data_IF_792927698745
#
_entry.id   IF_792927698745
#
_cell.length_a   1.000
_cell.length_b   1.000
_cell.length_c   1.000
_cell.angle_alpha   90.00
_cell.angle_beta   90.00
_cell.angle_gamma   90.00
#
_symmetry.space_group_name_H-M   'P 1'
#
loop_
_entity.id
_entity.type
_entity.pdbx_description
1 polymer ?
#
# COMPACT_ATOMS: atom_id res chain seq x y z
N UNK A 1 57.90 38.07 -37.29
CA UNK A 1 56.67 38.14 -38.10
C UNK A 1 55.83 38.86 -37.81
N UNK A 2 55.25 39.63 -38.95
CA UNK A 2 55.06 41.41 -39.41
C UNK A 2 53.78 41.48 -38.60
N UNK A 3 53.77 42.37 -38.23
CA UNK A 3 52.83 43.30 -37.65
C UNK A 3 51.47 43.92 -38.90
N UNK A 4 52.01 44.35 -39.89
CA UNK A 4 51.57 44.68 -41.11
C UNK A 4 50.09 43.75 -41.71
N UNK A 5 50.18 42.75 -41.59
CA UNK A 5 49.39 41.42 -42.22
C UNK A 5 47.91 41.33 -41.69
N UNK A 6 47.76 42.42 -40.30
CA UNK A 6 46.48 42.22 -39.63
C UNK A 6 45.74 43.13 -39.83
N UNK A 7 45.95 44.29 -40.90
CA UNK A 7 45.14 45.53 -40.81
C UNK A 7 44.33 44.95 -42.33
N UNK A 8 44.51 43.57 -43.13
CA UNK A 8 44.25 43.80 -44.27
C UNK A 8 43.05 43.07 -44.65
N UNK A 9 43.04 41.80 -43.24
CA UNK A 9 41.80 40.87 -42.99
C UNK A 9 40.62 41.58 -43.01
N UNK A 10 41.05 42.39 -41.84
CA UNK A 10 39.58 43.25 -41.57
C UNK A 10 39.00 44.03 -42.92
N UNK A 11 39.50 44.36 -44.09
CA UNK A 11 39.16 45.28 -44.91
C UNK A 11 37.96 44.87 -45.93
N UNK A 12 38.06 43.59 -45.89
CA UNK A 12 37.40 42.32 -46.59
C UNK A 12 36.16 41.77 -46.21
N UNK A 13 35.08 43.05 -46.55
CA UNK A 13 33.48 42.36 -45.95
C UNK A 13 33.20 41.20 -45.95
N UNK A 14 33.81 40.52 -47.44
CA UNK A 14 33.01 38.71 -47.19
C UNK A 14 33.96 38.02 -46.03
N UNK A 15 35.01 38.42 -45.87
CA UNK A 15 35.77 37.60 -44.98
C UNK A 15 35.04 37.98 -43.22
N UNK A 16 35.19 38.76 -43.38
CA UNK A 16 33.85 39.31 -42.11
C UNK A 16 32.83 38.20 -42.21
N UNK A 17 31.94 38.65 -42.82
CA UNK A 17 30.59 37.51 -43.20
C UNK A 17 31.20 36.29 -42.98
N UNK A 18 31.89 35.86 -43.66
CA UNK A 18 32.08 34.40 -43.69
C UNK A 18 32.61 34.05 -41.89
N UNK A 19 33.44 34.59 -41.20
CA UNK A 19 33.90 33.89 -40.24
C UNK A 19 32.46 34.54 -39.26
N UNK A 20 31.60 35.39 -38.92
CA UNK A 20 30.33 35.28 -38.75
C UNK A 20 29.60 34.00 -38.94
N UNK A 21 29.33 33.32 -39.83
CA UNK A 21 28.61 32.77 -40.59
C UNK A 21 28.98 31.34 -40.26
N UNK A 22 30.67 31.31 -39.79
CA UNK A 22 30.80 30.21 -39.45
C UNK A 22 30.78 30.00 -37.51
N UNK A 23 30.71 31.30 -36.88
CA UNK A 23 30.36 31.43 -35.66
C UNK A 23 29.19 31.04 -35.08
N UNK A 24 27.82 31.54 -36.09
CA UNK A 24 26.85 31.50 -35.51
C UNK A 24 26.25 29.67 -36.01
N UNK A 25 26.83 29.44 -37.30
CA UNK A 25 26.82 27.81 -37.40
C UNK A 25 27.33 26.78 -36.43
N UNK A 26 28.44 26.76 -35.71
CA UNK A 26 29.39 26.61 -35.15
C UNK A 26 28.59 26.54 -33.57
N UNK A 27 27.91 27.69 -32.97
CA UNK A 27 26.78 28.11 -31.84
C UNK A 27 25.87 26.72 -31.83
N UNK A 28 24.99 27.64 -33.06
CA UNK A 28 23.83 26.51 -33.48
C UNK A 28 24.25 25.47 -33.10
N UNK A 29 25.00 24.84 -33.89
CA UNK A 29 25.42 23.21 -34.02
C UNK A 29 25.69 22.62 -32.40
N UNK A 30 26.46 23.24 -31.99
CA UNK A 30 26.97 23.86 -29.83
C UNK A 30 25.36 23.19 -29.56
N UNK A 31 24.70 24.29 -29.07
CA UNK A 31 23.42 24.51 -28.53
C UNK A 31 22.53 23.50 -29.12
N UNK A 32 22.48 22.87 -30.49
CA UNK A 32 21.64 21.55 -30.78
C UNK A 32 22.03 20.51 -30.00
N UNK A 33 22.98 19.88 -29.72
CA UNK A 33 24.07 19.16 -29.34
C UNK A 33 23.57 19.34 -27.82
N UNK A 34 24.19 20.07 -27.15
CA UNK A 34 23.70 20.52 -25.79
C UNK A 34 22.41 20.22 -25.65
N UNK A 35 21.10 20.73 -26.38
CA UNK A 35 19.43 20.33 -25.83
C UNK A 35 19.60 18.55 -26.31
N UNK A 36 20.11 18.45 -27.30
CA UNK A 36 20.23 17.17 -27.26
C UNK A 36 20.83 16.18 -26.40
N UNK A 37 21.77 15.86 -25.50
CA UNK A 37 21.92 15.48 -24.48
C UNK A 37 21.30 16.00 -23.34
N UNK A 38 20.79 17.40 -22.73
CA UNK A 38 19.88 17.78 -21.82
C UNK A 38 18.99 16.81 -21.76
N UNK A 39 18.19 16.38 -23.20
CA UNK A 39 17.29 16.00 -23.06
C UNK A 39 17.19 14.28 -23.10
N UNK A 40 18.30 14.23 -23.56
CA UNK A 40 18.57 12.50 -22.81
C UNK A 40 18.93 12.28 -21.33
N UNK A 41 19.61 12.94 -21.25
CA UNK A 41 20.19 13.15 -19.44
C UNK A 41 18.31 13.21 -18.50
N UNK A 42 18.20 14.48 -19.27
CA UNK A 42 16.70 14.30 -18.29
C UNK A 42 15.76 13.18 -18.44
N UNK A 43 15.49 11.99 -19.25
CA UNK A 43 14.88 11.38 -19.24
C UNK A 43 15.46 9.87 -18.99
N UNK A 44 16.83 9.78 -18.96
CA UNK A 44 17.41 8.67 -18.07
C UNK A 44 17.30 8.85 -16.51
N UNK A 45 17.44 10.33 -15.99
CA UNK A 45 16.58 10.54 -14.66
C UNK A 45 15.46 10.15 -14.67
N UNK A 46 14.58 10.75 -14.86
CA UNK A 46 13.17 9.79 -15.17
C UNK A 46 13.03 8.66 -14.53
N UNK A 47 13.34 7.65 -16.31
CA UNK A 47 13.48 6.30 -15.99
C UNK A 47 14.28 5.69 -14.83
N UNK A 48 15.54 6.41 -14.60
CA UNK A 48 15.81 5.94 -12.80
C UNK A 48 14.98 6.01 -11.78
N UNK A 49 14.72 7.20 -11.80
CA UNK A 49 13.69 7.47 -10.68
C UNK A 49 12.33 6.50 -10.74
N UNK A 50 11.86 6.50 -11.76
CA UNK A 50 10.38 5.38 -11.68
C UNK A 50 10.60 3.99 -11.59
N UNK A 51 11.97 3.60 -11.88
CA UNK A 51 12.50 2.18 -11.81
C UNK A 51 12.57 1.98 -10.09
N UNK A 52 13.37 2.88 -9.29
CA UNK A 52 13.62 3.32 -7.90
C UNK A 52 12.21 2.88 -6.86
N UNK A 53 11.50 4.05 -7.48
CA UNK A 53 10.27 3.87 -7.02
C UNK A 53 9.44 2.61 -7.17
N UNK A 54 9.68 2.27 -8.20
CA UNK A 54 8.93 0.46 -8.65
C UNK A 54 9.43 -0.36 -7.49
N UNK A 55 10.87 -0.10 -7.58
CA UNK A 55 11.54 -1.45 -6.55
C UNK A 55 11.34 -1.13 -4.95
N UNK A 56 11.32 0.29 -4.40
CA UNK A 56 10.65 0.63 -3.30
C UNK A 56 9.50 -0.03 -3.18
N UNK A 57 8.70 0.19 -4.20
CA UNK A 57 6.90 -0.10 -3.95
C UNK A 57 7.07 -1.40 -3.31
N UNK A 58 7.49 -2.30 -4.42
CA UNK A 58 7.57 -3.36 -4.54
C UNK A 58 8.08 -3.82 -2.80
N UNK A 59 9.40 -3.70 -2.45
CA UNK A 59 9.69 -3.27 -0.84
C UNK A 59 8.51 -3.29 0.29
N UNK A 60 7.65 -2.31 -0.18
CA UNK A 60 7.00 -1.55 1.08
C UNK A 60 6.01 -2.98 0.88
N UNK A 61 5.41 -3.23 0.09
CA UNK A 61 4.33 -4.34 -0.20
C UNK A 61 4.93 -5.30 0.71
N UNK A 62 6.03 -6.10 -0.03
CA UNK A 62 6.22 -7.18 0.72
C UNK A 62 6.51 -7.22 2.36
N UNK A 63 7.32 -5.78 2.80
CA UNK A 63 6.89 -5.95 4.16
C UNK A 63 5.55 -5.84 5.10
N UNK A 64 4.53 -5.21 4.33
CA UNK A 64 3.51 -5.24 4.86
C UNK A 64 2.78 -6.95 4.80
N UNK A 65 3.11 -7.56 3.84
CA UNK A 65 3.08 -9.11 3.59
C UNK A 65 3.87 -9.75 4.46
N UNK A 66 4.99 -9.77 4.91
CA UNK A 66 5.60 -10.68 5.64
C UNK A 66 4.73 -10.07 7.56
N UNK A 67 4.36 -8.53 7.68
CA UNK A 67 3.67 -8.49 8.88
C UNK A 67 2.54 -9.31 8.87
N UNK A 68 1.68 -9.57 8.07
CA UNK A 68 0.29 -10.15 7.71
C UNK A 68 0.75 -11.26 8.13
N UNK A 69 2.17 -12.19 7.04
CA UNK A 69 2.14 -13.44 7.87
C UNK A 69 2.74 -13.64 8.85
N UNK A 70 3.11 -13.22 9.66
CA UNK A 70 3.86 -12.68 10.96
C UNK A 70 2.51 -13.05 11.96
N UNK A 71 1.77 -12.31 11.67
CA UNK A 71 0.17 -12.09 12.47
C UNK A 71 -0.77 -13.56 12.02
N UNK A 72 -0.64 -14.47 10.83
CA UNK A 72 -1.27 -15.63 10.61
C UNK A 72 -0.23 -16.77 11.53
N UNK A 73 0.86 -16.72 11.40
CA UNK A 73 2.02 -17.55 12.13
C UNK A 73 1.22 -17.50 13.85
N UNK A 74 1.19 -16.41 14.26
CA UNK A 74 1.12 -16.06 15.26
C UNK A 74 -0.65 -16.67 15.58
N UNK A 75 -1.31 -17.08 15.04
CA UNK A 75 -2.73 -16.88 15.12
C UNK A 75 -2.72 -18.24 15.08
N UNK A 76 -1.99 -19.00 14.26
CA UNK A 76 -2.19 -20.47 14.23
C UNK A 76 -1.44 -21.79 14.86
N UNK A 77 -0.39 -21.04 15.57
CA UNK A 77 0.54 -21.61 16.54
C UNK A 77 -0.34 -22.70 17.88
N UNK A 78 -1.66 -23.10 17.99
CA UNK A 78 -2.13 -23.80 18.40
C UNK A 78 -2.66 -23.62 20.08
N UNK A 79 -2.64 -22.07 20.30
CA UNK A 79 -2.67 -21.28 21.35
C UNK A 79 -4.51 -20.76 21.34
N UNK A 80 -4.73 -20.18 20.24
CA UNK A 80 -6.11 -19.61 19.79
C UNK A 80 -5.95 -18.37 19.99
N UNK A 81 -6.63 -17.84 19.04
CA UNK A 81 -6.89 -16.43 18.62
C UNK A 81 -7.66 -15.60 19.33
N UNK A 82 -6.86 -14.60 20.84
CA UNK A 82 -7.42 -14.42 21.49
C UNK A 82 -7.04 -12.62 21.33
N UNK A 83 -7.96 -11.35 21.76
CA UNK A 83 -7.59 -10.24 21.83
C UNK A 83 -6.32 -9.49 22.36
N UNK A 84 -5.90 -10.44 23.78
CA UNK A 84 -5.02 -9.64 24.33
C UNK A 84 -3.75 -10.27 24.33
N UNK A 85 -3.41 -11.37 23.42
CA UNK A 85 -2.60 -12.15 22.89
C UNK A 85 -2.16 -10.76 21.44
N UNK A 86 -3.40 -10.59 20.58
CA UNK A 86 -3.47 -9.95 19.59
C UNK A 86 -2.31 -8.98 19.70
N UNK A 87 -3.13 -8.24 20.31
CA UNK A 87 -2.69 -6.69 21.35
C UNK A 87 -1.23 -6.86 21.37
N UNK A 88 -0.72 -7.83 22.18
CA UNK A 88 0.64 -8.18 22.61
C UNK A 88 1.41 -8.12 21.51
N UNK A 89 1.10 -9.13 20.57
CA UNK A 89 1.67 -9.18 19.21
C UNK A 89 2.30 -7.95 18.49
N UNK A 90 0.65 -7.38 18.28
CA UNK A 90 1.28 -6.10 17.83
C UNK A 90 1.81 -5.17 18.37
N UNK A 91 1.88 -4.90 19.70
CA UNK A 91 2.87 -4.16 20.49
C UNK A 91 4.26 -4.48 20.32
N UNK A 92 4.54 -5.29 19.93
CA UNK A 92 5.80 -6.44 19.90
C UNK A 92 6.91 -5.53 19.01
N UNK A 93 5.63 -5.69 17.61
CA UNK A 93 6.36 -5.35 16.96
C UNK A 93 6.90 -3.79 16.58
N UNK A 94 6.04 -2.90 17.22
CA UNK A 94 6.25 -1.13 17.14
C UNK A 94 6.49 -0.86 15.59
N UNK A 95 5.35 -1.52 14.83
CA UNK A 95 4.62 -1.02 13.84
C UNK A 95 4.51 0.60 13.48
N UNK A 96 3.71 1.12 14.94
CA UNK A 96 3.47 2.56 14.21
C UNK A 96 4.82 3.19 14.21
N UNK A 97 5.81 2.76 14.97
CA UNK A 97 7.41 3.78 14.64
C UNK A 97 7.89 3.37 13.12
N UNK A 98 7.75 2.01 12.83
CA UNK A 98 8.44 1.85 11.49
C UNK A 98 7.75 2.03 10.53
N UNK A 99 6.35 1.34 10.00
CA UNK A 99 4.70 1.67 9.14
C UNK A 99 3.80 2.44 9.48
N UNK A 100 4.70 3.86 9.11
CA UNK A 100 3.52 5.15 9.72
C UNK A 100 2.45 4.67 8.93
N UNK A 101 2.35 4.22 7.75
CA UNK A 101 1.56 4.46 6.41
C UNK A 101 0.50 2.99 6.75
N UNK A 102 0.45 2.32 7.59
CA UNK A 102 -0.34 0.83 8.39
C UNK A 102 -1.01 1.78 9.21
N UNK A 103 -2.55 1.87 9.18
CA UNK A 103 -3.93 2.47 9.79
C UNK A 103 -4.12 1.61 10.90
N UNK A 104 -4.38 0.11 10.20
CA UNK A 104 -4.83 -1.23 11.58
C UNK A 104 -4.00 -2.17 10.98
N UNK A 105 -3.61 -3.27 11.85
CA UNK A 105 -4.03 -4.44 11.67
C UNK A 105 -5.24 -5.33 12.36
N UNK A 106 -6.09 -6.10 11.66
CA UNK A 106 -7.27 -6.33 12.29
C UNK A 106 -7.14 -7.70 11.98
N UNK A 107 -8.28 -8.69 12.81
CA UNK A 107 -8.81 -9.89 12.82
C UNK A 107 -10.42 -9.93 12.23
N UNK A 108 -11.05 -10.31 11.38
CA UNK A 108 -12.43 -10.22 10.94
C UNK A 108 -12.68 -11.91 10.43
N UNK A 109 -13.73 -12.76 10.81
CA UNK A 109 -14.37 -13.52 11.44
C UNK A 109 -15.58 -13.88 10.16
N UNK A 110 -16.06 -15.08 9.65
CA UNK A 110 -17.44 -15.29 8.96
C UNK A 110 -17.81 -15.92 9.93
N UNK A 111 -19.36 -15.57 9.95
CA UNK A 111 -20.22 -16.20 11.03
C UNK A 111 -21.81 -16.21 10.24
N UNK A 112 -21.77 -17.17 9.82
CA UNK A 112 -23.33 -17.92 9.41
C UNK A 112 -24.23 -17.07 9.73
N UNK A 113 -25.62 -16.70 9.04
CA UNK A 113 -26.65 -15.89 9.16
C UNK A 113 -27.72 -16.57 10.38
N UNK A 114 -27.47 -18.11 10.14
CA UNK A 114 -28.57 -18.99 11.19
C UNK A 114 -27.56 -18.77 12.65
N UNK A 115 -26.42 -18.25 12.72
CA UNK A 115 -25.32 -18.62 14.03
C UNK A 115 -25.05 -17.11 14.37
N UNK A 116 -25.59 -15.91 13.89
CA UNK A 116 -24.91 -14.73 14.40
C UNK A 116 -25.40 -14.41 15.84
N UNK A 117 -26.71 -14.57 15.93
CA UNK A 117 -27.35 -14.11 17.82
C UNK A 117 -26.27 -15.01 18.75
N UNK A 118 -26.13 -16.44 18.51
CA UNK A 118 -25.22 -17.02 19.38
C UNK A 118 -23.81 -16.40 19.16
N UNK A 119 -22.97 -16.32 18.08
CA UNK A 119 -22.15 -15.71 18.06
C UNK A 119 -22.03 -14.22 18.61
N UNK A 120 -22.71 -13.22 18.72
CA UNK A 120 -22.59 -12.01 19.65
C UNK A 120 -22.81 -12.69 21.08
N UNK A 121 -23.13 -13.62 21.75
CA UNK A 121 -23.45 -13.41 22.95
C UNK A 121 -22.57 -14.29 23.34
N UNK A 122 -21.58 -14.96 22.30
CA UNK A 122 -20.34 -15.35 22.38
C UNK A 122 -19.88 -14.41 22.80
N UNK A 123 -19.24 -13.69 21.91
CA UNK A 123 -18.08 -12.52 21.73
C UNK A 123 -17.92 -11.50 22.89
N UNK A 124 -19.88 -11.44 23.32
CA UNK A 124 -20.21 -10.16 24.16
C UNK A 124 -19.28 -11.08 25.84
N UNK A 125 -19.03 -12.30 26.06
CA UNK A 125 -18.24 -12.78 26.57
C UNK A 125 -16.94 -12.72 26.35
N UNK A 126 -16.51 -13.17 25.59
CA UNK A 126 -14.87 -13.25 25.37
C UNK A 126 -14.41 -11.37 24.94
N UNK A 127 -15.09 -11.08 24.73
CA UNK A 127 -14.44 -9.24 24.76
C UNK A 127 -14.90 -8.62 25.92
N UNK A 128 -15.44 -9.61 26.79
CA UNK A 128 -16.10 -8.49 27.91
C UNK A 128 -16.59 -7.20 27.78
N UNK A 129 -17.77 -7.16 26.32
CA UNK A 129 -18.13 -6.01 26.11
C UNK A 129 -19.39 -6.49 25.92
N UNK A 130 -20.60 -5.95 26.63
CA UNK A 130 -21.92 -6.46 27.07
C UNK A 130 -22.55 -5.93 25.64
N UNK A 131 -22.21 -4.84 25.70
CA UNK A 131 -23.13 -4.03 24.34
C UNK A 131 -22.24 -4.33 22.50
N UNK A 132 -20.90 -5.61 22.63
CA UNK A 132 -20.69 -5.95 21.03
C UNK A 132 -22.13 -5.64 20.70
N UNK A 133 -22.64 -5.46 19.59
CA UNK A 133 -23.20 -6.30 18.25
C UNK A 133 -22.62 -6.26 16.84
N UNK A 134 -23.10 -6.96 16.00
CA UNK A 134 -22.55 -7.37 14.31
C UNK A 134 -23.56 -5.56 14.17
N UNK A 135 -22.96 -5.22 13.40
CA UNK A 135 -23.59 -4.05 12.76
C UNK A 135 -22.87 -3.46 11.17
N UNK A 136 -24.05 -3.46 10.59
CA UNK A 136 -25.19 -2.48 10.88
C UNK A 136 -26.33 -4.09 10.78
N UNK A 137 -27.07 -3.74 12.12
CA UNK A 137 -28.35 -4.76 12.05
C UNK A 137 -29.11 -5.43 10.94
N UNK A 138 -29.68 -6.16 10.86
CA UNK A 138 -30.99 -7.15 9.51
C UNK A 138 -29.60 -8.60 9.31
N UNK A 139 -30.94 -9.31 8.96
CA UNK A 139 -30.45 -10.81 8.64
C UNK A 139 -29.79 -10.94 7.20
N UNK A 140 -28.70 -11.80 7.35
CA UNK A 140 -28.04 -12.11 6.33
C UNK A 140 -27.36 -13.49 6.22
N UNK A 141 -26.94 -14.06 4.74
CA UNK A 141 -27.08 -15.63 4.70
C UNK A 141 -25.79 -15.17 5.41
N UNK A 142 -24.91 -14.98 5.52
CA UNK A 142 -23.16 -14.79 6.40
C UNK A 142 -23.06 -13.32 6.32
N UNK A 143 -22.14 -13.04 7.74
CA UNK A 143 -21.35 -11.94 7.78
C UNK A 143 -20.04 -11.99 7.86
N UNK A 144 -19.04 -10.98 7.51
CA UNK A 144 -17.84 -10.90 7.99
C UNK A 144 -17.38 -9.44 8.93
N UNK A 145 -17.43 -10.24 10.00
CA UNK A 145 -17.14 -9.07 10.94
C UNK A 145 -16.08 -9.47 12.04
N UNK A 146 -15.22 -8.15 11.89
CA UNK A 146 -14.33 -7.45 12.31
C UNK A 146 -14.11 -7.61 13.78
N UNK A 147 -13.32 -8.50 14.61
CA UNK A 147 -13.51 -9.00 15.81
C UNK A 147 -12.01 -8.17 16.47
N UNK A 148 -10.95 -8.16 15.66
CA UNK A 148 -9.70 -7.27 16.45
C UNK A 148 -9.40 -6.23 15.35
N UNK A 149 -9.17 -4.80 16.23
CA UNK A 149 -7.85 -3.58 15.16
C UNK A 149 -7.15 -3.22 16.16
N UNK A 150 -6.01 -2.99 15.64
CA UNK A 150 -5.01 -2.56 16.69
C UNK A 150 -4.03 -1.56 15.79
N UNK A 151 -4.03 -0.07 16.13
CA UNK A 151 -3.98 0.25 18.00
C UNK A 151 -5.56 -0.23 17.81
N UNK A 152 -6.50 -0.40 18.63
CA UNK A 152 -7.13 -0.15 19.44
C UNK A 152 -8.10 0.93 19.83
N UNK A 153 -7.06 2.09 19.98
CA UNK A 153 -7.88 3.30 20.61
C UNK A 153 -8.47 3.99 19.15
N UNK A 154 -7.49 3.87 18.56
CA UNK A 154 -8.06 4.57 16.23
C UNK A 154 -8.58 3.52 16.16
N UNK A 155 -8.95 2.41 16.01
CA UNK A 155 -9.88 1.44 15.55
C UNK A 155 -10.80 0.92 16.39
N UNK A 156 -11.48 1.45 17.59
CA UNK A 156 -12.62 0.74 18.13
C UNK A 156 -13.99 0.48 17.58
N UNK A 157 -14.25 1.75 16.41
CA UNK A 157 -15.09 2.49 15.57
C UNK A 157 -15.94 0.80 14.83
N UNK A 158 -14.66 0.41 14.59
CA UNK A 158 -14.10 -0.61 13.45
C UNK A 158 -14.96 -2.53 13.65
N UNK A 159 -14.78 -2.26 15.51
CA UNK A 159 -14.81 -3.57 15.87
C UNK A 159 -16.58 -3.81 15.72
N UNK A 160 -16.84 -5.04 15.40
CA UNK A 160 -18.32 -5.34 15.11
C UNK A 160 -18.89 -5.13 14.10
N UNK A 161 -18.11 -4.26 12.90
CA UNK A 161 -18.59 -4.25 11.49
C UNK A 161 -18.85 -5.18 10.98
N UNK A 162 -19.49 -5.62 10.14
CA UNK A 162 -20.08 -6.16 9.35
C UNK A 162 -19.63 -6.01 7.89
N UNK A 163 -17.89 -5.84 7.24
CA UNK A 163 -17.02 -5.54 6.18
C UNK A 163 -17.95 -6.22 4.63
N UNK A 164 -19.10 -6.71 4.76
CA UNK A 164 -19.81 -7.15 3.70
C UNK A 164 -20.65 -6.53 3.08
N UNK A 165 -20.99 -5.67 4.34
CA UNK A 165 -21.68 -4.27 4.13
C UNK A 165 -21.11 -3.42 3.32
N UNK A 166 -20.03 -3.38 3.04
CA UNK A 166 -19.39 -2.03 2.44
C UNK A 166 -18.50 -2.53 1.19
N UNK A 167 -18.44 -1.53 0.12
CA UNK A 167 -18.70 -1.67 -1.29
C UNK A 167 -17.37 -2.46 -1.34
N UNK A 168 -17.18 -3.23 -2.51
CA UNK A 168 -16.05 -4.68 -2.73
C UNK A 168 -15.41 -5.00 -1.47
N UNK A 169 -15.78 -4.81 -0.48
CA UNK A 169 -14.65 -5.58 0.41
C UNK A 169 -15.25 -6.84 0.82
N UNK A 170 -16.20 -7.51 0.15
CA UNK A 170 -16.93 -8.97 0.71
C UNK A 170 -16.65 -9.41 -0.59
N UNK A 171 -16.19 -9.11 -1.94
CA UNK A 171 -15.82 -9.79 -2.76
C UNK A 171 -14.03 -9.94 -2.88
N UNK A 172 -13.40 -9.04 -2.20
CA UNK A 172 -11.60 -9.20 -1.65
C UNK A 172 -11.55 -10.40 -1.02
N UNK A 173 -12.30 -10.91 0.55
CA UNK A 173 -12.72 -11.49 1.32
C UNK A 173 -12.57 -12.85 0.86
N UNK A 174 -13.86 -12.98 -0.21
CA UNK A 174 -14.61 -14.25 -1.60
C UNK A 174 -13.13 -14.87 -1.60
N UNK A 175 -12.54 -14.10 -2.30
CA UNK A 175 -11.48 -14.12 -3.51
C UNK A 175 -9.83 -13.96 -2.53
N UNK A 176 -9.62 -13.94 -1.31
CA UNK A 176 -8.87 -14.18 -0.54
C UNK A 176 -9.01 -16.18 0.28
N UNK A 177 -10.33 -15.45 0.74
CA UNK A 177 -10.82 -17.00 1.11
C UNK A 177 -10.30 -18.48 -0.36
N UNK A 178 -11.23 -17.96 -1.49
CA UNK A 178 -11.05 -18.86 -2.32
C UNK A 178 -9.45 -19.04 -3.27
N UNK A 179 -8.77 -18.18 -3.35
CA UNK A 179 -7.36 -18.50 -3.60
C UNK A 179 -6.67 -18.56 -2.63
N UNK A 180 -6.51 -18.78 -1.16
CA UNK A 180 -5.62 -19.20 -0.40
C UNK A 180 -4.52 -18.00 -0.23
N UNK A 181 -4.62 -16.96 -1.21
CA UNK A 181 -3.44 -16.07 -1.61
C UNK A 181 -4.19 -15.13 -0.42
N UNK A 182 -2.81 -13.54 -1.19
CA UNK A 182 -3.14 -12.54 0.04
C UNK A 182 -3.97 -11.38 -1.16
N UNK A 183 -4.63 -10.85 -0.89
CA UNK A 183 -5.23 -9.90 -1.60
C UNK A 183 -5.35 -8.66 -1.44
N UNK A 184 -4.88 -7.82 -2.48
CA UNK A 184 -4.91 -6.46 -2.39
C UNK A 184 -6.13 -5.85 -2.96
N UNK A 185 -6.92 -4.57 -2.36
CA UNK A 185 -8.11 -3.98 -3.13
C UNK A 185 -7.31 -3.17 -3.61
N UNK A 186 -8.75 -2.24 -4.72
CA UNK A 186 -7.96 -1.03 -4.92
C UNK A 186 -8.55 0.14 -4.14
N UNK A 187 -7.77 1.09 -4.45
CA UNK A 187 -8.08 2.36 -3.69
C UNK A 187 -9.57 2.77 -3.38
N UNK A 188 -10.00 2.53 -2.01
CA UNK A 188 -11.39 2.66 -1.07
C UNK A 188 -11.56 3.29 -0.05
N UNK A 189 -12.91 3.78 0.23
CA UNK A 189 -12.72 4.53 1.76
C UNK A 189 -12.83 3.39 2.63
N UNK A 190 -12.08 3.50 3.78
CA UNK A 190 -11.75 2.40 4.84
C UNK A 190 -12.15 3.07 5.57
N UNK A 191 -12.38 2.13 7.19
CA UNK A 191 -13.43 2.02 8.19
C UNK A 191 -11.96 3.11 9.29
N UNK A 192 -11.11 2.74 9.11
CA UNK A 192 -10.23 3.06 10.34
C UNK A 192 -9.59 4.69 9.71
N UNK A 193 -10.21 5.44 9.04
CA UNK A 193 -9.36 6.49 8.07
C UNK A 193 -11.01 7.54 7.46
N UNK A 194 -10.69 9.08 8.26
CA UNK A 194 -11.86 9.28 7.49
C UNK A 194 -11.14 10.86 7.02
N UNK A 195 -10.25 10.38 6.53
CA UNK A 195 -9.80 11.82 5.52
C UNK A 195 -9.95 11.76 3.96
N UNK A 196 -9.74 12.61 3.10
CA UNK A 196 -10.03 12.51 2.13
C UNK A 196 -9.42 11.78 1.11
N UNK A 197 -8.53 11.12 1.25
CA UNK A 197 -7.68 10.33 0.44
C UNK A 197 -8.26 8.93 1.03
N UNK A 198 -8.45 7.85 -0.74
CA UNK A 198 -8.26 6.50 -0.56
C UNK A 198 -7.29 5.75 0.51
N UNK A 199 -7.61 4.25 0.94
CA UNK A 199 -7.13 3.61 1.81
C UNK A 199 -7.11 2.64 0.76
N UNK A 200 -5.71 1.28 1.12
CA UNK A 200 -6.14 0.25 0.24
C UNK A 200 -6.72 -1.11 1.82
N UNK A 201 -6.90 -2.02 1.52
CA UNK A 201 -6.67 -3.57 2.23
C UNK A 201 -6.29 -4.35 1.75
N UNK A 202 -5.48 -5.15 2.77
CA UNK A 202 -4.33 -5.75 2.52
C UNK A 202 -4.86 -7.23 3.71
N UNK A 203 -5.42 -8.56 2.59
CA UNK A 203 -6.46 -9.60 3.46
C UNK A 203 -5.48 -10.94 2.88
N UNK A 204 -5.63 -11.03 4.36
CA UNK A 204 -4.45 -12.81 4.15
C UNK A 204 -5.65 -13.62 4.84
N UNK A 205 -6.21 -14.85 4.27
CA UNK A 205 -7.18 -16.06 4.74
C UNK A 205 -5.92 -16.68 6.04
N UNK A 206 -7.13 -17.19 6.99
CA UNK A 206 -6.97 -18.14 7.67
C UNK A 206 -7.68 -19.31 7.58
N UNK A 207 -6.97 -20.70 7.58
CA UNK A 207 -7.67 -21.98 7.86
C UNK A 207 -7.37 -22.71 8.99
N UNK A 208 -8.26 -23.42 9.23
CA UNK A 208 -7.86 -24.70 9.92
C UNK A 208 -6.89 -25.76 8.86
N UNK A 209 -6.42 -26.20 9.85
CA UNK A 209 -5.30 -26.97 8.52
C UNK A 209 -4.69 -26.55 7.44
N UNK A 210 -4.33 -27.15 6.49
CA UNK A 210 -3.58 -26.82 5.65
C UNK A 210 -4.54 -27.68 4.14
N UNK A 211 -5.61 -26.22 3.85
CA UNK A 211 -6.12 -26.81 2.25
C UNK A 211 -5.79 -26.87 1.00
N UNK A 212 -5.68 -27.70 0.07
CA UNK A 212 -5.13 -28.46 -0.58
C UNK A 212 -6.00 -27.63 -2.05
N UNK A 213 -7.31 -27.74 -1.45
CA UNK A 213 -8.58 -27.23 -2.82
C UNK A 213 -9.38 -26.24 -2.92
N UNK A 214 -10.03 -25.66 -3.53
CA UNK A 214 -10.98 -24.43 -2.88
C UNK A 214 -12.43 -25.05 -2.04
N UNK A 215 -12.55 -26.10 -2.12
CA UNK A 215 -13.61 -26.51 -1.51
C UNK A 215 -13.29 -27.12 0.33
N UNK A 216 -11.91 -27.73 0.28
CA UNK A 216 -11.55 -27.69 1.66
C UNK A 216 -11.51 -26.04 2.05
N UNK A 217 -10.62 -25.08 1.80
CA UNK A 217 -10.06 -24.05 1.99
C UNK A 217 -11.84 -23.21 2.29
N UNK A 218 -12.59 -23.26 1.17
CA UNK A 218 -14.12 -22.89 1.86
C UNK A 218 -14.66 -23.12 3.31
N UNK A 219 -14.56 -24.59 3.64
CA UNK A 219 -15.02 -25.47 4.72
C UNK A 219 -14.11 -25.23 5.48
N UNK A 220 -12.93 -24.98 5.63
CA UNK A 220 -12.15 -24.64 6.88
C UNK A 220 -11.58 -23.36 6.83
N UNK A 221 -12.05 -22.74 6.27
CA UNK A 221 -11.94 -20.66 6.47
C UNK A 221 -12.35 -20.57 7.66
N UNK A 222 -11.89 -19.99 8.61
CA UNK A 222 -11.93 -19.30 9.65
C UNK A 222 -11.89 -17.87 9.64
N UNK A 223 -11.17 -16.98 8.83
CA UNK A 223 -11.59 -15.70 8.80
C UNK A 223 -10.06 -15.29 7.90
N UNK A 224 -9.96 -13.74 8.07
CA UNK A 224 -8.80 -13.28 7.59
C UNK A 224 -8.07 -12.15 8.68
N UNK A 225 -6.83 -11.88 8.65
CA UNK A 225 -5.90 -11.22 9.09
C UNK A 225 -5.95 -9.67 7.97
N UNK A 226 -6.34 -8.71 8.32
CA UNK A 226 -6.26 -7.74 7.12
C UNK A 226 -5.44 -6.07 7.96
N UNK A 227 -4.52 -6.16 6.96
CA UNK A 227 -3.81 -4.63 7.14
C UNK A 227 -4.30 -3.93 6.73
N UNK A 228 -4.82 -2.12 6.82
CA UNK A 228 -5.23 -1.01 6.58
C UNK A 228 -4.52 -0.07 5.89
N UNK A 229 -4.04 0.54 5.18
CA UNK A 229 -3.21 1.36 4.74
C UNK A 229 -4.15 2.62 3.98
N UNK A 230 -2.75 3.83 4.28
CA UNK A 230 -3.27 4.78 3.45
C UNK A 230 -2.18 5.08 2.25
N UNK A 231 -2.97 5.10 0.96
CA UNK A 231 -2.08 5.20 -0.12
C UNK A 231 -1.35 6.04 -0.30
N UNK A 232 -1.62 7.28 0.57
CA UNK A 232 -0.74 8.54 0.50
C UNK A 232 0.50 8.23 1.12
N UNK A 233 0.33 7.44 2.19
CA UNK A 233 1.80 7.21 3.05
C UNK A 233 2.25 5.91 3.08
N UNK A 234 1.56 5.36 2.09
CA UNK A 234 2.42 4.20 1.59
C UNK A 234 3.30 4.42 0.21
N UNK A 235 2.78 5.31 -0.30
CA UNK A 235 3.27 5.99 -1.59
C UNK A 235 4.64 6.98 -1.28
N UNK A 236 4.50 7.59 0.01
CA UNK A 236 5.54 8.55 0.32
C UNK A 236 6.44 7.37 0.65
N UNK A 237 6.26 6.01 1.60
CA UNK A 237 7.19 5.38 2.20
C UNK A 237 7.84 4.38 1.36
N UNK A 238 7.40 4.18 -0.26
CA UNK A 238 8.04 3.40 -1.33
C UNK A 238 8.89 4.89 -2.03
N UNK A 239 8.24 6.24 -2.19
CA UNK A 239 8.62 7.18 -2.69
C UNK A 239 10.36 7.68 -2.22
N UNK A 240 10.53 7.17 -0.54
CA UNK A 240 11.98 7.78 -0.13
C UNK A 240 11.38 9.03 0.79
N UNK A 241 11.36 9.17 1.97
CA UNK A 241 11.26 11.33 2.45
C UNK A 241 12.24 11.89 1.94
N UNK A 242 13.37 11.41 1.22
CA UNK A 242 14.31 12.36 0.75
C UNK A 242 13.61 13.06 -0.55
N UNK A 243 12.94 12.30 -1.55
CA UNK A 243 12.44 12.83 -3.08
C UNK A 243 11.33 13.46 -2.72
N UNK A 244 10.34 13.55 -1.90
CA UNK A 244 9.07 14.63 -1.50
C UNK A 244 9.58 15.73 -1.23
N UNK A 245 10.74 15.75 -0.43
CA UNK A 245 10.86 17.04 -0.06
C UNK A 245 11.64 18.02 -0.93
N UNK A 246 11.77 17.74 -1.84
CA UNK A 246 12.60 18.95 -3.27
C UNK A 246 11.82 18.45 -4.01
N UNK A 247 10.58 18.10 -4.22
CA UNK A 247 9.58 18.73 -5.21
C UNK A 247 8.36 19.53 -4.48
#
# INVERSE_FOLDING_TARGET
>A
MNPLNQRVILRNPRIVTLVLVMGLAASLAGALVARRFQVKATRARVEQEAVIAQENLHYTIQAYRDILLGFRGHSTAGLGLNRDRFHQYFASLDLRTHHPGLLSVSYGVEIPGAGRDRAERELRREMGDPAFAIHPPGLRPSYFVLLFAEPRASNRASIGRDTRTLPGQGLDIDRARDTGGLVLTGPMKVLQYDGPDPGLLMSLPLYHGAPATLEERRRSFLGCINGAFRVQELIAEALGKETLRKL
#
